data_IF_048571341131
#
_entry.id   IF_048571341131
#
_cell.length_a   1.000
_cell.length_b   1.000
_cell.length_c   1.000
_cell.angle_alpha   90.00
_cell.angle_beta   90.00
_cell.angle_gamma   90.00
#
_symmetry.space_group_name_H-M   'P 1'
#
loop_
_entity.id
_entity.type
_entity.pdbx_description
1 polymer ?
#
# COMPACT_ATOMS: atom_id res chain seq x y z
N UNK A 1 36.13 63.35 -29.66
CA UNK A 1 36.56 62.18 -29.85
C UNK A 1 36.47 60.68 -29.07
N UNK A 2 36.12 59.59 -30.31
CA UNK A 2 34.75 58.28 -29.46
C UNK A 2 35.75 57.13 -29.17
N UNK A 3 35.16 56.46 -28.86
CA UNK A 3 34.45 54.64 -28.66
C UNK A 3 34.45 54.18 -27.78
N UNK A 4 32.54 54.49 -27.40
CA UNK A 4 31.89 53.20 -28.13
C UNK A 4 31.84 51.90 -27.72
N UNK A 5 30.66 51.39 -27.14
CA UNK A 5 29.90 50.28 -26.69
C UNK A 5 30.33 49.00 -27.71
N UNK A 6 29.52 47.66 -27.41
CA UNK A 6 29.29 46.83 -26.23
C UNK A 6 29.97 45.78 -26.96
N UNK A 7 29.12 44.69 -25.94
CA UNK A 7 29.34 42.74 -26.66
C UNK A 7 28.70 42.16 -25.05
N UNK A 8 27.45 41.72 -25.19
CA UNK A 8 26.94 40.54 -24.51
C UNK A 8 27.38 39.03 -24.98
N UNK A 9 27.22 38.32 -23.62
CA UNK A 9 26.59 36.65 -24.54
C UNK A 9 27.02 36.18 -23.23
N UNK A 10 26.14 35.47 -22.46
CA UNK A 10 25.35 34.18 -22.73
C UNK A 10 26.35 32.85 -21.76
N UNK A 11 25.89 31.91 -21.55
CA UNK A 11 26.38 30.37 -21.35
C UNK A 11 27.27 30.51 -20.41
N UNK A 12 27.43 29.85 -19.48
CA UNK A 12 26.62 28.37 -18.87
C UNK A 12 26.89 27.93 -17.48
N UNK A 13 25.78 27.77 -16.81
CA UNK A 13 25.58 26.91 -15.36
C UNK A 13 26.26 25.51 -16.27
N UNK A 14 27.37 24.71 -15.68
CA UNK A 14 27.70 23.41 -16.09
C UNK A 14 27.12 23.00 -13.95
N UNK A 15 26.16 22.39 -14.53
CA UNK A 15 25.73 21.59 -13.70
C UNK A 15 26.64 20.11 -13.74
N UNK A 16 27.13 19.52 -12.63
CA UNK A 16 28.16 18.30 -12.53
C UNK A 16 26.67 17.40 -11.92
N UNK A 17 26.19 16.71 -12.79
CA UNK A 17 25.53 15.16 -12.54
C UNK A 17 26.70 14.27 -12.43
N UNK A 18 26.48 14.17 -10.65
CA UNK A 18 27.04 12.73 -10.53
C UNK A 18 26.14 11.76 -10.48
N UNK A 19 26.81 10.73 -11.92
CA UNK A 19 26.36 9.29 -12.13
C UNK A 19 26.60 8.22 -10.69
N UNK A 20 26.49 8.04 -10.06
CA UNK A 20 26.28 6.92 -9.19
C UNK A 20 25.73 5.47 -9.84
N UNK A 21 26.94 4.79 -10.74
CA UNK A 21 26.52 3.77 -11.25
C UNK A 21 26.15 2.30 -9.97
N UNK A 22 25.89 1.95 -10.52
CA UNK A 22 25.01 0.45 -9.52
C UNK A 22 26.26 -0.35 -9.60
N UNK A 23 26.83 -0.93 -9.11
CA UNK A 23 27.48 -1.41 -8.45
C UNK A 23 26.85 -2.92 -8.44
N UNK A 24 26.83 -3.82 -9.42
CA UNK A 24 26.37 -5.63 -9.39
C UNK A 24 26.75 -6.48 -8.38
N UNK A 25 25.79 -6.70 -7.40
CA UNK A 25 26.05 -8.35 -6.37
C UNK A 25 26.84 -9.24 -7.34
N UNK A 26 27.71 -9.75 -7.88
CA UNK A 26 27.93 -10.69 -8.30
C UNK A 26 29.28 -11.55 -6.65
N UNK A 27 29.10 -12.52 -6.63
CA UNK A 27 29.63 -13.20 -5.92
C UNK A 27 29.14 -13.88 -4.41
N UNK A 28 28.33 -15.04 -4.09
CA UNK A 28 28.65 -15.90 -3.41
C UNK A 28 28.37 -17.37 -3.97
N UNK A 29 29.21 -18.33 -4.62
CA UNK A 29 29.10 -19.40 -5.15
C UNK A 29 29.25 -19.91 -3.96
N UNK A 30 28.32 -21.08 -3.73
CA UNK A 30 28.27 -22.45 -2.92
C UNK A 30 27.83 -23.44 -3.76
N UNK A 31 29.06 -24.33 -4.10
CA UNK A 31 28.35 -25.47 -4.92
C UNK A 31 27.80 -27.02 -4.11
N UNK A 32 27.36 -27.90 -5.54
CA UNK A 32 26.15 -28.79 -5.08
C UNK A 32 26.61 -29.95 -4.48
N UNK A 33 25.93 -30.30 -3.98
CA UNK A 33 26.05 -31.55 -3.34
C UNK A 33 25.23 -32.67 -4.26
N UNK A 34 25.85 -33.62 -5.06
CA UNK A 34 25.04 -34.94 -5.55
C UNK A 34 25.07 -35.79 -5.10
N UNK A 35 24.42 -36.84 -5.61
CA UNK A 35 24.78 -38.93 -5.67
C UNK A 35 24.06 -39.03 -4.43
N UNK A 36 22.72 -39.91 -4.86
CA UNK A 36 22.08 -40.80 -4.85
C UNK A 36 20.66 -41.56 -5.11
N UNK A 37 20.37 -41.77 -6.34
CA UNK A 37 21.00 -43.16 -6.86
C UNK A 37 19.64 -44.26 -6.72
N UNK A 38 18.62 -44.55 -7.20
CA UNK A 38 18.03 -45.80 -7.00
C UNK A 38 16.70 -46.07 -8.05
N UNK A 39 16.78 -47.04 -8.66
CA UNK A 39 15.79 -47.64 -9.79
C UNK A 39 14.95 -48.08 -9.52
N UNK A 40 14.20 -48.69 -10.68
CA UNK A 40 13.19 -49.43 -10.35
C UNK A 40 11.44 -49.32 -11.07
N UNK A 41 10.77 -49.61 -12.26
CA UNK A 41 10.98 -50.34 -13.11
C UNK A 41 9.49 -51.10 -12.92
N UNK A 42 8.60 -51.09 -14.07
CA UNK A 42 7.48 -51.91 -14.36
C UNK A 42 6.34 -51.04 -14.34
N UNK A 43 5.64 -50.73 -15.49
CA UNK A 43 5.04 -51.11 -16.54
C UNK A 43 3.76 -51.86 -15.88
N UNK A 44 2.35 -51.67 -16.59
CA UNK A 44 1.34 -51.98 -17.54
C UNK A 44 0.29 -52.31 -16.79
N UNK A 45 -0.98 -51.70 -17.39
CA UNK A 45 -2.56 -52.38 -17.39
C UNK A 45 -3.09 -52.29 -17.68
N UNK A 46 -4.22 -51.91 -18.48
CA UNK A 46 -5.59 -51.68 -19.36
C UNK A 46 -6.67 -52.25 -18.13
N UNK A 47 -8.13 -51.40 -18.41
CA UNK A 47 -9.17 -52.22 -18.03
C UNK A 47 -9.80 -51.65 -17.10
N UNK A 48 -11.01 -51.05 -17.27
CA UNK A 48 -12.94 -51.32 -17.93
C UNK A 48 -13.54 -51.96 -17.08
N UNK A 49 -14.84 -51.90 -16.86
CA UNK A 49 -16.15 -52.17 -16.53
C UNK A 49 -16.64 -51.72 -15.42
N UNK A 50 -17.24 -50.78 -15.53
CA UNK A 50 -18.79 -50.85 -15.13
C UNK A 50 -19.85 -51.99 -14.72
N UNK A 51 -20.51 -52.38 -13.85
CA UNK A 51 -22.03 -52.33 -13.92
C UNK A 51 -22.38 -51.97 -12.88
N UNK A 52 -24.00 -51.33 -13.27
CA UNK A 52 -24.93 -50.86 -13.09
C UNK A 52 -26.00 -51.69 -11.88
N UNK A 53 -26.64 -51.48 -11.14
CA UNK A 53 -27.86 -51.27 -10.42
C UNK A 53 -28.14 -50.66 -9.03
N UNK A 54 -29.71 -49.94 -9.14
CA UNK A 54 -30.71 -50.66 -9.60
C UNK A 54 -31.76 -50.98 -8.02
N UNK A 55 -32.94 -49.83 -8.09
CA UNK A 55 -33.67 -50.27 -6.94
C UNK A 55 -34.58 -49.11 -6.03
N UNK A 56 -35.17 -48.65 -6.42
CA UNK A 56 -36.12 -47.00 -5.88
C UNK A 56 -36.80 -47.77 -4.69
N UNK A 57 -37.57 -46.75 -3.62
CA UNK A 57 -38.96 -46.21 -3.51
C UNK A 57 -38.53 -45.22 -2.45
N UNK A 58 -39.63 -44.60 -2.21
CA UNK A 58 -40.37 -43.14 -1.93
C UNK A 58 -41.04 -44.01 -1.17
N UNK A 59 -42.40 -43.53 -0.18
CA UNK A 59 -42.15 -41.75 0.29
C UNK A 59 -42.64 -42.46 2.05
N UNK A 60 -42.24 -41.73 3.22
CA UNK A 60 -43.39 -41.64 4.49
C UNK A 60 -42.48 -40.45 5.68
N UNK A 61 -42.54 -39.75 5.92
CA UNK A 61 -43.94 -38.42 6.43
C UNK A 61 -43.70 -38.39 7.93
N UNK A 62 -43.09 -37.08 8.04
CA UNK A 62 -43.51 -35.85 9.18
C UNK A 62 -42.80 -36.16 10.37
N UNK A 63 -42.29 -34.64 10.41
CA UNK A 63 -42.39 -33.86 11.53
C UNK A 63 -41.35 -33.90 12.52
N UNK A 64 -41.18 -32.78 13.20
CA UNK A 64 -40.36 -32.11 14.52
C UNK A 64 -38.83 -31.41 13.90
N UNK A 65 -38.78 -30.43 14.45
CA UNK A 65 -38.10 -29.23 14.02
C UNK A 65 -36.60 -29.44 14.94
N UNK A 66 -35.83 -28.89 15.01
CA UNK A 66 -34.45 -28.21 15.18
C UNK A 66 -33.37 -28.18 14.29
N UNK A 67 -33.48 -26.60 14.64
CA UNK A 67 -31.96 -25.73 14.12
C UNK A 67 -31.11 -26.26 13.46
N UNK A 68 -31.19 -26.28 12.01
CA UNK A 68 -29.97 -26.37 11.19
C UNK A 68 -29.39 -24.54 11.25
N UNK A 69 -28.40 -24.30 12.37
CA UNK A 69 -27.70 -23.14 12.51
C UNK A 69 -26.17 -23.57 11.79
N UNK A 70 -26.31 -22.63 10.42
CA UNK A 70 -25.21 -22.14 10.32
C UNK A 70 -23.88 -22.25 10.10
N UNK A 71 -22.98 -23.14 9.69
CA UNK A 71 -21.66 -23.24 10.35
C UNK A 71 -20.66 -22.72 9.50
N UNK A 72 -21.46 -21.35 8.65
CA UNK A 72 -20.67 -20.69 7.86
C UNK A 72 -20.85 -19.23 8.43
N UNK A 73 -19.87 -19.23 9.54
CA UNK A 73 -20.04 -17.86 10.07
C UNK A 73 -18.94 -17.11 8.97
N UNK A 74 -18.96 -15.65 8.79
CA UNK A 74 -17.69 -14.81 8.33
C UNK A 74 -17.87 -14.16 9.58
N UNK A 75 -16.69 -13.13 9.16
CA UNK A 75 -16.59 -12.42 9.87
C UNK A 75 -17.53 -11.30 10.24
N UNK A 76 -17.16 -10.66 11.17
CA UNK A 76 -18.44 -9.67 12.06
C UNK A 76 -17.58 -9.01 11.24
N UNK A 77 -18.92 -7.10 10.68
CA UNK A 77 -18.84 -6.69 9.92
C UNK A 77 -18.62 -5.65 10.76
N UNK A 78 -17.21 -4.94 10.46
CA UNK A 78 -16.78 -3.64 11.06
C UNK A 78 -16.70 -2.45 9.83
N UNK A 79 -17.25 -1.43 9.78
CA UNK A 79 -17.21 -0.71 9.32
C UNK A 79 -15.67 -0.27 8.82
N UNK A 80 -15.47 0.03 7.21
CA UNK A 80 -14.28 0.08 6.61
C UNK A 80 -13.87 1.88 6.85
N UNK A 81 -12.98 2.19 7.42
CA UNK A 81 -12.24 2.90 8.46
C UNK A 81 -10.99 3.74 7.82
N UNK A 82 -10.21 3.26 6.77
CA UNK A 82 -9.34 3.26 6.10
C UNK A 82 -9.47 4.46 4.83
N UNK A 83 -9.06 5.77 4.98
CA UNK A 83 -8.87 6.18 4.09
C UNK A 83 -8.88 6.06 2.26
N UNK A 84 -9.29 6.11 1.11
CA UNK A 84 -8.66 5.83 0.52
C UNK A 84 -8.08 6.89 -0.65
N UNK A 85 -7.85 6.97 -1.75
CA UNK A 85 -7.63 7.87 -2.49
C UNK A 85 -8.39 9.01 -2.80
N UNK A 86 -8.87 10.45 -2.62
CA UNK A 86 -9.79 10.99 -3.75
C UNK A 86 -9.94 11.52 -4.68
N UNK A 87 -9.14 11.32 -5.93
CA UNK A 87 -8.83 11.40 -7.09
C UNK A 87 -8.88 9.68 -7.73
N UNK A 88 -9.67 9.33 -8.93
CA UNK A 88 -10.33 8.78 -9.50
C UNK A 88 -9.13 8.72 -10.67
N UNK A 89 -8.35 7.31 -10.61
CA UNK A 89 -7.31 7.18 -11.71
C UNK A 89 -7.36 5.58 -11.90
N UNK A 90 -7.02 5.41 -13.18
CA UNK A 90 -7.03 4.33 -13.91
C UNK A 90 -5.93 3.91 -14.82
N UNK A 91 -5.35 2.92 -15.86
CA UNK A 91 -4.62 2.90 -16.59
C UNK A 91 -4.69 1.71 -17.44
N UNK A 92 -4.60 1.71 -18.56
CA UNK A 92 -4.37 0.19 -19.51
C UNK A 92 -2.96 -0.60 -19.67
N UNK A 93 -2.17 0.49 -18.68
CA UNK A 93 -0.62 -0.58 -18.65
C UNK A 93 0.22 0.05 -19.96
N UNK A 94 -0.78 1.54 -20.74
CA UNK A 94 0.35 1.91 -21.91
C UNK A 94 -0.25 3.31 -21.47
N UNK A 95 -1.57 3.61 -21.32
CA UNK A 95 -2.41 5.32 -21.03
C UNK A 95 -2.79 5.30 -19.99
N UNK A 96 -2.88 6.45 -19.43
CA UNK A 96 -4.34 7.10 -18.34
C UNK A 96 -5.18 7.00 -18.86
N UNK A 97 -6.58 6.49 -18.50
CA UNK A 97 -7.55 5.87 -19.05
C UNK A 97 -8.58 7.47 -18.21
N UNK A 98 -9.54 7.56 -19.56
CA UNK A 98 -10.58 8.98 -19.05
C UNK A 98 -11.92 8.37 -18.08
N UNK A 99 -12.33 7.32 -18.07
CA UNK A 99 -12.89 5.90 -17.40
C UNK A 99 -11.79 4.61 -16.67
N UNK A 100 -12.50 4.38 -15.87
CA UNK A 100 -12.19 2.91 -15.11
C UNK A 100 -12.76 2.00 -15.89
N UNK A 101 -11.91 0.66 -16.38
CA UNK A 101 -12.64 -0.25 -16.72
C UNK A 101 -13.90 -0.63 -16.03
N UNK A 102 -15.04 -1.16 -16.67
CA UNK A 102 -16.13 -2.08 -16.00
C UNK A 102 -16.06 -3.30 -15.81
N UNK A 103 -16.38 -4.64 -14.98
CA UNK A 103 -16.18 -5.39 -14.40
C UNK A 103 -15.76 -6.78 -16.03
N UNK A 104 -16.42 -6.56 -16.75
CA UNK A 104 -15.94 -7.22 -17.93
C UNK A 104 -15.19 -6.79 -19.00
N UNK A 105 -14.24 -5.81 -18.70
CA UNK A 105 -13.12 -5.22 -18.99
C UNK A 105 -11.88 -5.44 -18.51
N UNK A 106 -10.66 -5.58 -19.15
CA UNK A 106 -9.47 -5.76 -18.95
C UNK A 106 -9.30 -4.62 -18.02
N UNK A 107 -8.21 -5.34 -17.40
CA UNK A 107 -7.99 -3.90 -16.13
C UNK A 107 -9.10 -3.59 -15.28
N UNK A 108 -9.97 -4.31 -15.45
CA UNK A 108 -11.16 -4.09 -13.88
C UNK A 108 -10.59 -4.25 -12.80
N UNK A 109 -10.64 -3.75 -11.43
CA UNK A 109 -10.34 -3.87 -10.20
C UNK A 109 -9.03 -3.25 -9.58
N UNK A 110 -8.85 -2.12 -10.43
CA UNK A 110 -7.76 -0.96 -10.31
C UNK A 110 -8.79 -0.22 -8.82
N UNK A 111 -7.69 0.76 -8.02
CA UNK A 111 -7.80 1.42 -6.90
C UNK A 111 -8.86 2.48 -7.47
N UNK A 112 -8.85 3.31 -8.36
CA UNK A 112 -9.83 3.90 -8.98
C UNK A 112 -11.14 3.01 -8.97
N UNK A 113 -11.36 1.75 -9.35
CA UNK A 113 -13.00 1.14 -9.44
C UNK A 113 -13.40 1.20 -8.16
N UNK A 114 -12.91 1.25 -6.86
CA UNK A 114 -13.58 1.63 -5.72
C UNK A 114 -13.07 2.78 -5.50
N UNK A 115 -14.15 3.35 -4.34
CA UNK A 115 -14.60 4.50 -3.92
C UNK A 115 -15.08 4.34 -2.49
N UNK A 116 -13.94 3.58 -1.63
CA UNK A 116 -14.18 3.39 -0.40
C UNK A 116 -13.68 4.20 0.68
N UNK A 117 -14.68 4.60 1.65
CA UNK A 117 -14.19 5.60 2.83
C UNK A 117 -13.52 6.90 1.64
N UNK A 118 -13.52 7.07 0.96
CA UNK A 118 -13.09 8.66 -0.23
C UNK A 118 -13.29 9.89 1.22
N UNK A 119 -12.01 10.30 1.19
CA UNK A 119 -11.79 11.63 2.54
C UNK A 119 -12.17 12.85 1.76
N UNK A 120 -13.24 14.00 2.51
CA UNK A 120 -13.09 15.19 2.21
C UNK A 120 -12.17 16.02 3.52
N UNK A 121 -11.75 17.28 2.85
CA UNK A 121 -10.85 17.79 3.49
C UNK A 121 -11.56 19.51 3.40
N UNK A 122 -11.84 20.13 5.15
CA UNK A 122 -12.00 20.83 5.34
C UNK A 122 -11.23 22.01 5.93
N UNK A 123 -10.57 23.65 4.94
CA UNK A 123 -9.93 24.38 5.94
C UNK A 123 -10.67 25.10 6.59
N UNK A 124 -10.20 25.67 7.79
CA UNK A 124 -10.67 26.62 8.54
C UNK A 124 -9.40 27.08 9.40
N UNK A 125 -9.56 28.22 9.84
CA UNK A 125 -8.09 28.91 10.68
C UNK A 125 -6.73 28.63 10.81
N UNK A 126 -6.01 27.93 9.49
CA UNK A 126 -4.99 27.52 9.04
C UNK A 126 -5.01 26.25 9.19
N UNK A 127 -5.77 25.21 9.01
CA UNK A 127 -5.49 24.09 9.37
C UNK A 127 -6.53 23.57 8.00
N UNK A 128 -6.22 22.17 8.13
CA UNK A 128 -7.23 21.29 7.24
C UNK A 128 -7.51 20.00 8.10
N UNK A 129 -9.50 20.02 7.86
CA UNK A 129 -9.62 18.93 8.75
C UNK A 129 -10.01 17.75 7.79
N UNK A 130 -9.38 16.28 8.41
CA UNK A 130 -10.10 15.34 7.47
C UNK A 130 -11.37 14.83 7.71
N UNK A 131 -12.48 14.15 7.33
CA UNK A 131 -13.56 13.70 7.33
C UNK A 131 -13.83 12.46 7.67
N UNK A 132 -12.62 11.52 7.04
CA UNK A 132 -12.77 10.17 7.76
C UNK A 132 -11.94 9.64 9.20
N UNK A 133 -10.29 10.51 8.85
CA UNK A 133 -9.62 9.98 10.06
C UNK A 133 -10.13 10.40 11.24
N UNK A 134 -10.41 11.94 11.42
CA UNK A 134 -10.40 13.31 12.04
C UNK A 134 -9.46 13.95 12.39
N UNK A 135 -8.34 13.37 11.43
CA UNK A 135 -7.31 13.62 12.46
C UNK A 135 -7.50 15.74 11.74
N UNK A 136 -6.39 16.48 12.15
CA UNK A 136 -6.30 17.86 11.72
C UNK A 136 -4.89 18.36 11.34
N UNK A 137 -4.77 18.87 10.32
CA UNK A 137 -3.04 18.63 9.74
C UNK A 137 -3.52 20.63 9.62
N UNK A 138 -1.61 20.46 9.68
CA UNK A 138 -1.60 22.35 9.48
C UNK A 138 -1.73 22.46 8.02
N UNK A 139 -1.92 23.05 8.09
CA UNK A 139 -1.77 24.36 6.42
C UNK A 139 -0.50 24.98 6.39
N UNK A 140 0.31 24.86 5.77
CA UNK A 140 1.91 25.59 5.44
C UNK A 140 1.93 27.05 4.87
N UNK A 141 2.26 28.00 5.58
CA UNK A 141 2.12 29.34 5.29
C UNK A 141 3.56 29.41 4.44
N UNK A 142 4.41 29.21 4.53
CA UNK A 142 5.53 29.20 4.32
C UNK A 142 6.57 28.25 3.37
N UNK A 143 6.93 27.93 2.26
CA UNK A 143 7.72 26.42 1.90
C UNK A 143 9.18 26.85 2.59
N UNK A 144 9.12 25.94 4.12
CA UNK A 144 10.26 25.86 4.67
C UNK A 144 10.89 24.53 4.54
N UNK A 145 12.15 24.16 4.79
CA UNK A 145 12.49 23.09 5.17
C UNK A 145 13.35 22.28 6.08
N UNK A 146 13.53 21.32 6.33
CA UNK A 146 13.94 21.21 7.92
C UNK A 146 14.46 19.99 8.19
N UNK A 147 15.74 20.04 8.83
CA UNK A 147 16.14 18.37 9.18
C UNK A 147 15.07 17.66 9.93
N UNK A 148 15.34 16.44 10.37
CA UNK A 148 14.60 15.80 11.42
C UNK A 148 14.71 16.52 12.63
N UNK A 149 15.12 16.71 13.55
CA UNK A 149 15.19 17.30 14.74
C UNK A 149 14.52 18.88 14.44
N UNK A 150 15.03 19.95 13.28
CA UNK A 150 13.73 21.17 13.22
C UNK A 150 12.58 20.97 12.73
N UNK A 151 12.02 19.63 12.49
CA UNK A 151 10.47 19.50 12.12
C UNK A 151 10.31 18.94 13.07
N UNK A 152 10.65 18.43 14.10
CA UNK A 152 9.79 18.09 15.80
C UNK A 152 9.57 19.49 16.74
N UNK A 153 11.05 20.35 16.67
CA UNK A 153 10.75 21.40 17.06
C UNK A 153 9.99 22.41 16.49
N UNK A 154 9.04 22.47 15.09
CA UNK A 154 8.76 23.04 14.26
C UNK A 154 7.14 22.95 15.34
N UNK A 155 6.72 21.42 14.87
CA UNK A 155 5.48 21.08 15.31
C UNK A 155 5.25 21.41 17.12
N UNK A 156 6.20 21.24 17.88
CA UNK A 156 5.90 21.57 18.91
C UNK A 156 5.87 23.10 18.87
N UNK A 157 6.43 23.95 18.45
CA UNK A 157 6.26 24.97 18.44
C UNK A 157 4.32 25.92 18.19
N UNK A 158 4.04 25.06 17.31
CA UNK A 158 2.75 25.33 16.82
C UNK A 158 1.83 24.44 17.54
N UNK A 159 2.18 23.47 18.92
CA UNK A 159 1.69 23.18 19.58
C UNK A 159 1.46 24.16 20.87
N UNK A 160 2.71 25.22 21.09
CA UNK A 160 3.11 25.74 22.07
C UNK A 160 2.16 27.19 21.41
N UNK A 161 2.02 27.76 20.08
CA UNK A 161 1.25 28.65 20.03
C UNK A 161 -0.48 28.51 19.85
N UNK A 162 -1.02 27.34 20.23
CA UNK A 162 -1.81 26.74 19.73
C UNK A 162 -2.97 27.17 18.30
N UNK A 163 -1.88 27.10 17.47
CA UNK A 163 -2.10 27.25 16.32
C UNK A 163 -3.37 26.69 16.04
N UNK A 164 -4.06 27.33 15.35
CA UNK A 164 -5.93 27.45 14.52
C UNK A 164 -6.37 26.26 15.57
N UNK A 165 -5.98 26.82 16.99
CA UNK A 165 -7.37 26.46 18.15
C UNK A 165 -6.25 25.05 18.77
N UNK A 166 -5.79 24.42 18.19
CA UNK A 166 -5.10 23.05 18.44
C UNK A 166 -3.79 22.77 19.14
N UNK A 167 -3.99 22.58 20.32
CA UNK A 167 -2.81 22.31 21.40
C UNK A 167 -2.01 21.27 21.31
N UNK A 168 -2.00 20.12 20.53
CA UNK A 168 -1.46 18.71 20.41
C UNK A 168 -0.82 18.39 18.96
N UNK A 169 0.26 19.69 18.54
CA UNK A 169 0.68 19.68 17.41
C UNK A 169 1.98 18.31 17.72
N UNK A 170 2.14 17.99 16.56
CA UNK A 170 3.20 16.72 16.33
C UNK A 170 3.77 16.44 15.28
N UNK A 171 4.58 15.69 15.07
CA UNK A 171 4.86 15.54 13.53
C UNK A 171 4.47 13.68 13.68
N UNK A 172 3.51 13.71 12.17
CA UNK A 172 2.81 13.00 11.98
C UNK A 172 3.27 11.31 11.93
N UNK A 173 2.64 9.94 12.25
CA UNK A 173 3.37 9.18 11.68
C UNK A 173 3.24 8.77 10.55
N UNK A 174 4.02 7.64 10.18
CA UNK A 174 3.82 7.00 8.93
C UNK A 174 2.65 6.84 8.46
N UNK A 175 1.63 6.18 9.20
CA UNK A 175 0.24 5.60 8.34
C UNK A 175 -0.12 6.87 8.61
N UNK A 176 -0.57 7.93 9.64
CA UNK A 176 -0.68 9.28 9.40
C UNK A 176 -0.72 9.78 7.81
N UNK A 177 0.48 10.09 7.69
CA UNK A 177 0.96 10.54 6.28
C UNK A 177 0.32 9.87 5.30
N UNK A 178 0.71 8.48 5.49
CA UNK A 178 -0.04 7.53 4.05
C UNK A 178 -1.44 8.06 3.94
N UNK A 179 -2.68 7.92 5.16
CA UNK A 179 -3.96 7.94 5.27
C UNK A 179 -4.36 9.47 4.28
N UNK A 180 -3.43 10.70 3.92
CA UNK A 180 -3.82 11.80 3.00
C UNK A 180 -3.03 12.05 1.77
N UNK A 181 -2.23 10.53 1.75
CA UNK A 181 -1.98 10.11 -0.03
C UNK A 181 -3.10 9.75 -0.99
N UNK A 182 -2.61 10.85 -2.06
CA UNK A 182 -3.75 10.95 -3.00
C UNK A 182 -3.02 10.32 -4.51
N UNK A 183 -3.08 8.66 -5.14
CA UNK A 183 -2.54 8.31 -5.67
C UNK A 183 -3.14 8.85 -7.33
N UNK A 184 -4.29 9.38 -7.17
CA UNK A 184 -4.67 9.72 -8.54
C UNK A 184 -4.43 11.11 -8.67
N UNK A 185 -3.73 12.16 -8.01
CA UNK A 185 -3.66 13.18 -8.70
C UNK A 185 -2.29 13.77 -9.04
N UNK A 186 -1.60 14.56 -9.42
CA UNK A 186 -0.62 14.91 -9.72
C UNK A 186 0.73 14.96 -8.95
N UNK A 187 0.66 14.94 -7.60
CA UNK A 187 1.13 14.80 -6.59
C UNK A 187 0.75 14.09 -5.39
N UNK A 188 1.59 13.81 -4.23
CA UNK A 188 1.18 12.66 -3.50
C UNK A 188 0.20 13.33 -2.78
N UNK A 189 0.11 14.79 -2.64
CA UNK A 189 -1.06 15.10 -1.70
C UNK A 189 -1.67 15.77 -2.29
N UNK A 190 -2.64 16.30 -2.27
CA UNK A 190 -4.52 17.15 -2.83
C UNK A 190 -3.70 19.10 -2.10
N UNK A 191 -3.89 20.04 -3.17
CA UNK A 191 -3.02 21.78 -3.02
C UNK A 191 -3.92 21.89 -1.78
N UNK A 192 -4.59 21.39 -1.01
CA UNK A 192 -5.48 21.81 0.21
C UNK A 192 -4.26 22.15 1.07
N UNK A 193 -3.55 20.88 1.53
CA UNK A 193 -2.38 20.92 2.32
C UNK A 193 -1.12 21.43 1.51
N UNK A 194 -1.17 22.43 0.55
CA UNK A 194 0.03 23.45 0.53
C UNK A 194 0.99 22.97 0.44
N UNK A 195 1.13 21.42 0.22
CA UNK A 195 2.58 21.26 -0.40
C UNK A 195 2.87 21.07 -1.78
N UNK A 196 4.56 20.97 -1.25
CA UNK A 196 5.80 21.82 -2.44
C UNK A 196 6.27 20.14 -2.94
N UNK A 197 5.58 20.32 -4.45
CA UNK A 197 5.60 19.24 -5.36
C UNK A 197 7.74 19.18 -5.28
N UNK A 198 7.93 17.30 -5.60
CA UNK A 198 9.56 17.33 -5.58
C UNK A 198 10.82 16.89 -4.00
N UNK A 199 9.43 17.49 -2.95
CA UNK A 199 10.13 17.49 -2.00
C UNK A 199 9.84 15.28 -0.86
N UNK A 200 10.32 15.75 -0.03
CA UNK A 200 9.99 14.55 1.55
C UNK A 200 9.26 15.34 2.10
N UNK A 201 8.25 14.36 2.91
CA UNK A 201 7.96 14.40 4.08
C UNK A 201 8.13 13.91 5.36
N UNK A 202 8.83 14.66 6.20
CA UNK A 202 9.07 13.08 7.56
C UNK A 202 8.34 12.85 8.17
N UNK A 203 7.95 11.61 8.54
CA UNK A 203 6.95 10.89 9.48
C UNK A 203 8.11 10.96 10.62
N UNK A 204 7.43 10.92 12.16
CA UNK A 204 7.86 10.72 13.20
C UNK A 204 8.35 8.96 13.63
N UNK A 205 7.79 8.08 12.40
CA UNK A 205 8.19 6.66 12.29
C UNK A 205 9.58 6.51 12.02
N UNK A 206 10.33 5.50 13.41
CA UNK A 206 11.50 4.92 13.34
C UNK A 206 11.84 3.49 12.22
N UNK A 207 12.65 3.45 11.58
CA UNK A 207 12.92 2.43 10.90
C UNK A 207 13.23 1.07 11.57
N UNK A 208 12.79 -0.04 11.82
CA UNK A 208 13.69 -1.19 12.38
C UNK A 208 14.86 -1.57 11.70
N UNK A 209 15.42 -2.21 12.99
CA UNK A 209 16.72 -2.53 12.52
C UNK A 209 17.30 -1.38 12.32
N UNK A 210 17.69 0.04 12.70
CA UNK A 210 18.22 1.07 12.36
C UNK A 210 19.13 1.52 12.96
N UNK A 211 18.24 1.03 15.04
CA UNK A 211 18.00 1.55 16.23
C UNK A 211 18.03 3.39 16.33
N UNK A 212 17.27 3.65 15.32
CA UNK A 212 16.95 5.07 15.19
C UNK A 212 17.34 5.91 14.48
N UNK A 213 18.67 5.91 13.74
CA UNK A 213 19.08 6.59 12.85
C UNK A 213 18.38 7.51 11.70
N UNK A 214 17.32 6.01 10.98
CA UNK A 214 16.86 6.65 9.61
C UNK A 214 15.17 6.77 10.09
N UNK A 215 14.02 7.69 9.50
CA UNK A 215 12.75 7.74 9.59
C UNK A 215 12.31 7.69 8.40
N UNK A 216 11.36 7.25 8.32
CA UNK A 216 10.06 7.14 6.83
C UNK A 216 9.82 8.43 6.64
N UNK A 217 9.51 8.33 5.34
CA UNK A 217 9.20 9.82 4.90
C UNK A 217 8.22 9.65 3.09
N UNK A 218 7.48 10.37 3.14
CA UNK A 218 6.85 10.30 1.85
C UNK A 218 7.61 11.30 0.58
N UNK A 219 7.98 10.56 -0.72
CA UNK A 219 8.50 11.68 -2.10
C UNK A 219 7.10 11.97 -2.34
N UNK A 220 7.23 13.38 -2.39
CA UNK A 220 5.58 13.60 -3.30
C UNK A 220 5.53 13.95 -5.04
N UNK A 221 7.08 13.74 -5.50
CA UNK A 221 6.63 13.46 -7.07
C UNK A 221 6.11 12.35 -7.65
N UNK A 222 6.47 11.30 -6.65
CA UNK A 222 6.28 9.63 -6.84
C UNK A 222 5.44 9.05 -5.67
N UNK A 223 4.62 9.67 -4.89
CA UNK A 223 3.92 9.04 -3.99
C UNK A 223 4.29 7.74 -3.17
N UNK A 224 5.55 7.64 -3.07
CA UNK A 224 6.06 6.19 -2.75
C UNK A 224 6.84 6.88 -1.55
N UNK A 225 6.67 5.53 -0.25
CA UNK A 225 7.43 5.69 0.55
C UNK A 225 8.56 5.05 0.82
N UNK A 226 9.39 6.16 1.17
CA UNK A 226 10.94 5.88 1.46
C UNK A 226 11.45 5.77 2.97
N UNK A 227 12.27 5.44 3.48
CA UNK A 227 13.52 5.60 4.49
C UNK A 227 14.52 6.67 4.01
N UNK A 228 14.97 7.93 5.12
CA UNK A 228 16.05 8.39 4.98
C UNK A 228 16.44 8.46 6.28
N UNK A 229 18.10 8.80 5.99
CA UNK A 229 19.04 9.48 7.27
C UNK A 229 18.22 10.37 7.91
N UNK A 230 18.33 10.46 9.41
CA UNK A 230 17.77 11.60 10.30
C UNK A 230 18.90 12.86 10.09
N UNK A 231 20.21 12.64 10.39
CA UNK A 231 21.29 13.57 10.25
C UNK A 231 21.59 13.58 9.10
N UNK A 232 21.55 12.98 7.96
CA UNK A 232 22.28 13.18 6.41
C UNK A 232 21.30 14.10 5.45
N UNK A 233 19.93 14.49 5.96
CA UNK A 233 19.05 15.42 5.35
C UNK A 233 18.69 16.77 6.24
N UNK A 234 18.69 17.57 4.95
CA UNK A 234 18.12 18.79 6.05
C UNK A 234 17.30 19.31 5.03
N UNK A 235 16.55 19.36 3.45
CA UNK A 235 15.85 19.37 2.50
C UNK A 235 14.49 19.32 2.82
N UNK A 236 14.39 18.16 3.74
CA UNK A 236 12.77 17.47 3.89
C UNK A 236 11.72 18.64 4.22
N UNK A 237 10.72 18.31 4.00
CA UNK A 237 9.52 18.83 4.82
C UNK A 237 8.38 18.59 5.63
N UNK A 238 7.86 19.21 6.48
CA UNK A 238 7.08 18.90 7.31
C UNK A 238 5.69 19.37 7.38
N UNK A 239 4.48 18.08 7.31
CA UNK A 239 3.27 18.33 7.84
C UNK A 239 2.78 18.08 8.94
N UNK A 240 2.74 19.24 10.32
CA UNK A 240 2.00 18.73 11.38
C UNK A 240 0.45 18.15 11.45
N UNK A 241 0.63 17.28 12.20
CA UNK A 241 -0.33 16.51 12.74
C UNK A 241 -1.32 16.61 14.14
N UNK A 242 -2.05 17.23 14.19
CA UNK A 242 -3.23 17.43 15.51
C UNK A 242 -4.67 16.61 15.32
N UNK A 243 -4.63 16.10 16.86
CA UNK A 243 -6.17 15.52 16.83
C UNK A 243 -5.91 14.82 18.21
N UNK A 244 -6.84 14.24 18.63
CA UNK A 244 -7.17 13.46 19.94
C UNK A 244 -5.79 12.14 20.16
N UNK A 245 -6.17 11.12 19.02
CA UNK A 245 -5.06 10.01 19.26
C UNK A 245 -4.44 10.21 17.82
N UNK A 246 -3.43 9.37 17.46
CA UNK A 246 -2.96 8.90 16.51
C UNK A 246 -3.51 7.63 15.72
N UNK A 247 -3.43 7.41 14.10
CA UNK A 247 -3.97 6.15 13.85
C UNK A 247 -3.25 5.21 14.44
N UNK A 248 -4.01 4.04 14.92
CA UNK A 248 -3.58 2.66 15.95
C UNK A 248 -3.29 1.78 14.45
N UNK A 249 -1.63 0.78 14.34
CA UNK A 249 -1.63 0.37 13.54
C UNK A 249 -2.32 -0.71 13.70
N UNK A 250 -2.04 -1.81 12.66
CA UNK A 250 -3.05 -2.82 12.23
C UNK A 250 -4.02 -3.80 13.90
N UNK A 251 -4.93 -3.48 14.04
CA UNK A 251 -5.46 -5.14 14.61
C UNK A 251 -5.93 -6.26 14.62
N UNK A 252 -4.94 -7.19 13.54
CA UNK A 252 -5.13 -8.32 13.56
C UNK A 252 -5.65 -9.50 14.26
N UNK A 253 -7.21 -10.04 13.24
CA UNK A 253 -7.30 -11.13 14.50
C UNK A 253 -7.88 -12.65 12.95
N UNK A 254 -7.98 -13.44 13.48
CA UNK A 254 -8.74 -14.09 12.68
C UNK A 254 -9.37 -15.61 13.38
N UNK A 255 -10.15 -16.48 12.42
CA UNK A 255 -10.59 -17.84 13.17
C UNK A 255 -10.86 -18.96 12.36
N UNK A 256 -9.80 -18.52 11.45
CA UNK A 256 -9.06 -19.77 10.85
C UNK A 256 -8.14 -19.67 9.91
N UNK A 257 -7.93 -20.40 8.49
CA UNK A 257 -6.66 -20.27 8.25
C UNK A 257 -6.59 -19.90 6.85
N UNK A 258 -7.98 -19.18 6.52
CA UNK A 258 -8.03 -18.70 4.95
C UNK A 258 -8.17 -17.07 5.33
N UNK A 259 -8.91 -16.50 6.37
CA UNK A 259 -8.80 -15.14 6.15
C UNK A 259 -8.51 -14.35 7.64
N UNK A 260 -7.81 -13.07 7.88
CA UNK A 260 -7.88 -12.43 8.64
C UNK A 260 -8.23 -10.76 8.88
N UNK A 261 -9.14 -10.66 9.86
CA UNK A 261 -9.82 -9.13 10.25
C UNK A 261 -8.89 -8.06 10.75
N UNK A 262 -8.92 -6.85 9.71
CA UNK A 262 -8.22 -5.77 10.80
C UNK A 262 -8.99 -4.73 11.83
N UNK A 263 -9.02 -4.94 12.55
CA UNK A 263 -9.95 -4.36 13.49
C UNK A 263 -9.63 -2.83 13.49
N UNK A 264 -9.03 -2.41 13.02
CA UNK A 264 -8.52 -0.89 13.19
C UNK A 264 -8.90 -0.33 11.68
N UNK A 265 -9.23 -0.71 10.76
CA UNK A 265 -9.51 -0.69 9.32
C UNK A 265 -10.54 -1.40 9.34
N UNK A 266 -11.56 -2.00 9.69
CA UNK A 266 -12.51 -3.22 8.97
C UNK A 266 -12.21 -3.78 7.96
N UNK A 267 -11.00 -3.89 7.38
CA UNK A 267 -10.57 -4.90 6.61
C UNK A 267 -10.44 -6.45 6.68
N UNK A 268 -11.06 -7.34 6.15
CA UNK A 268 -10.69 -8.61 5.58
C UNK A 268 -9.57 -8.66 4.36
N UNK A 269 -8.69 -9.93 5.12
CA UNK A 269 -7.76 -9.69 4.21
C UNK A 269 -7.51 -11.38 4.04
N UNK A 270 -6.86 -12.08 2.99
CA UNK A 270 -6.66 -13.24 2.50
C UNK A 270 -5.10 -13.21 3.43
N UNK A 271 -5.19 -14.63 4.25
CA UNK A 271 -3.94 -15.28 5.38
C UNK A 271 -2.89 -15.44 4.26
N UNK A 272 -3.06 -16.18 3.38
CA UNK A 272 -2.02 -17.21 1.98
C UNK A 272 -2.18 -16.45 1.11
N UNK A 273 -1.10 -16.04 0.86
CA UNK A 273 -0.90 -15.20 -0.70
C UNK A 273 -1.44 -15.92 -1.81
N UNK A 274 -1.68 -15.48 -2.81
CA UNK A 274 -2.12 -16.46 -4.15
C UNK A 274 -0.23 -17.22 -4.41
N UNK A 275 -0.58 -18.47 -4.43
CA UNK A 275 0.24 -19.27 -5.51
C UNK A 275 0.99 -18.94 -6.73
N UNK A 276 2.38 -18.40 -6.51
CA UNK A 276 3.11 -17.54 -7.53
C UNK A 276 2.88 -16.29 -7.82
N UNK A 277 3.70 -15.70 -8.85
CA UNK A 277 3.50 -14.66 -8.90
C UNK A 277 2.50 -13.91 -10.57
N UNK A 278 2.23 -12.91 -10.58
CA UNK A 278 1.49 -12.64 -11.79
C UNK A 278 2.16 -11.00 -12.41
N UNK A 279 1.72 -10.88 -13.47
CA UNK A 279 1.59 -9.28 -13.74
C UNK A 279 0.76 -8.70 -13.35
N UNK A 280 0.66 -7.12 -13.84
CA UNK A 280 -0.12 -6.57 -12.78
C UNK A 280 -1.79 -6.90 -13.23
N UNK A 281 -1.99 -7.14 -14.52
CA UNK A 281 -3.61 -7.27 -14.80
C UNK A 281 -3.83 -8.61 -14.31
N UNK A 282 -2.93 -9.60 -14.21
CA UNK A 282 -3.13 -10.57 -13.71
C UNK A 282 -3.47 -10.95 -12.53
N UNK A 283 -3.04 -10.26 -11.30
CA UNK A 283 -3.53 -9.98 -10.32
C UNK A 283 -4.81 -9.02 -10.02
N UNK A 284 -4.68 -8.20 -10.74
CA UNK A 284 -6.06 -7.75 -10.69
C UNK A 284 -7.21 -8.63 -10.66
N UNK A 285 -7.48 -9.63 -12.28
CA UNK A 285 -8.05 -10.69 -12.02
C UNK A 285 -8.25 -11.78 -11.37
N UNK A 286 -7.20 -12.02 -10.71
CA UNK A 286 -6.94 -12.87 -9.81
C UNK A 286 -7.77 -12.78 -8.62
N UNK A 287 -7.84 -11.79 -8.17
CA UNK A 287 -8.47 -10.81 -7.13
C UNK A 287 -10.13 -11.06 -6.93
N UNK A 288 -10.41 -10.38 -8.45
CA UNK A 288 -11.81 -10.57 -8.89
C UNK A 288 -12.52 -11.97 -9.08
N UNK A 289 -11.56 -13.21 -9.87
CA UNK A 289 -12.00 -14.53 -10.08
C UNK A 289 -11.83 -15.14 -8.57
N UNK A 290 -11.65 -14.57 -7.42
CA UNK A 290 -11.31 -15.39 -6.25
C UNK A 290 -12.07 -15.64 -5.41
N UNK A 291 -13.08 -17.12 -4.84
CA UNK A 291 -13.74 -17.62 -4.22
C UNK A 291 -12.94 -18.11 -3.22
N UNK A 292 -13.24 -17.71 -2.27
CA UNK A 292 -12.03 -17.95 -0.36
C UNK A 292 -13.27 -17.61 0.57
N UNK A 293 -13.22 -18.55 1.33
CA UNK A 293 -14.17 -19.02 3.02
C UNK A 293 -15.75 -18.53 2.45
N UNK A 294 -16.08 -19.10 1.27
CA UNK A 294 -17.11 -18.71 0.77
C UNK A 294 -17.76 -16.91 0.24
N UNK A 295 -16.88 -16.90 -0.10
CA UNK A 295 -16.48 -15.44 0.11
C UNK A 295 -16.61 -15.07 -2.01
N UNK A 296 -16.92 -14.13 -2.46
CA UNK A 296 -15.88 -13.80 -4.05
C UNK A 296 -16.26 -12.41 -4.46
N UNK A 297 -16.40 -11.64 -3.34
CA UNK A 297 -16.33 -10.24 -3.51
C UNK A 297 -14.39 -9.52 -3.28
N UNK A 298 -13.75 -10.65 -2.99
CA UNK A 298 -12.43 -10.23 -3.25
C UNK A 298 -11.46 -9.06 -4.40
N UNK A 299 -10.63 -8.50 -3.70
CA UNK A 299 -10.26 -7.59 -4.49
C UNK A 299 -8.51 -7.48 -4.79
N UNK A 300 -7.58 -6.91 -5.43
CA UNK A 300 -6.39 -6.64 -5.17
C UNK A 300 -6.51 -5.03 -4.54
N UNK A 301 -5.70 -5.04 -3.06
CA UNK A 301 -5.96 -3.78 -2.44
C UNK A 301 -5.36 -2.90 -2.77
N UNK A 302 -5.69 -1.69 -2.75
CA UNK A 302 -5.02 -0.50 -2.97
C UNK A 302 -3.70 -0.20 -2.40
N UNK A 303 -2.99 0.44 -2.80
CA UNK A 303 -1.44 0.73 -2.12
C UNK A 303 -1.36 1.26 -0.68
N UNK A 304 -2.24 2.12 -0.54
CA UNK A 304 -2.99 2.78 1.08
C UNK A 304 -3.47 1.54 1.73
N UNK A 305 -4.16 0.66 1.26
CA UNK A 305 -4.51 -0.75 2.39
C UNK A 305 -3.48 -1.62 2.43
N UNK A 306 -2.60 -1.67 1.24
CA UNK A 306 -1.22 -2.67 1.63
C UNK A 306 -0.49 -2.19 2.96
N UNK A 307 -0.10 -0.80 2.54
CA UNK A 307 0.70 0.31 3.87
C UNK A 307 -0.01 -0.11 4.67
N UNK A 308 -1.15 -0.56 4.97
CA UNK A 308 -1.75 -0.27 6.45
C UNK A 308 -1.89 -1.66 7.20
N UNK A 309 -1.12 -2.49 6.43
CA UNK A 309 -0.73 -3.38 7.18
C UNK A 309 0.65 -3.90 7.40
N UNK A 310 1.56 -2.92 6.76
CA UNK A 310 3.00 -2.74 7.20
C UNK A 310 3.43 -2.40 8.63
N UNK A 311 4.27 -3.45 9.14
CA UNK A 311 4.48 -3.46 10.71
C UNK A 311 5.99 -2.54 10.72
N UNK A 312 5.80 -1.42 10.79
CA UNK A 312 6.97 -0.36 11.18
C UNK A 312 8.10 -1.05 12.47
N UNK A 313 7.67 -1.77 13.14
CA UNK A 313 8.63 -2.08 14.02
C UNK A 313 9.37 -3.76 14.03
N UNK A 314 9.28 -4.26 12.15
CA UNK A 314 9.60 -5.34 11.93
C UNK A 314 10.33 -5.02 10.82
N UNK A 315 11.58 -6.08 10.29
CA UNK A 315 12.60 -5.73 9.17
C UNK A 315 12.84 -7.26 8.55
N UNK A 316 12.11 -7.53 7.12
CA UNK A 316 12.50 -8.96 6.48
C UNK A 316 11.92 -10.24 7.70
N UNK A 317 10.69 -10.32 7.51
CA UNK A 317 9.27 -9.29 6.87
C UNK A 317 9.29 -7.97 7.43
N UNK A 318 9.06 -7.07 6.70
CA UNK A 318 7.84 -5.68 7.63
C UNK A 318 6.30 -6.41 7.24
N UNK A 319 5.50 -7.34 8.09
CA UNK A 319 4.42 -7.94 8.15
C UNK A 319 4.45 -9.11 9.36
N UNK A 320 3.26 -9.28 10.25
CA UNK A 320 2.84 -10.58 11.14
C UNK A 320 2.91 -11.51 10.30
N UNK A 321 3.94 -12.47 10.73
CA UNK A 321 4.18 -13.46 10.08
C UNK A 321 3.59 -14.75 10.69
N UNK A 322 2.73 -14.53 11.92
CA UNK A 322 1.81 -15.17 12.52
C UNK A 322 0.42 -14.98 11.47
N UNK A 323 0.01 -14.49 11.21
CA UNK A 323 -1.36 -13.67 10.99
C UNK A 323 -0.96 -14.09 9.49
N UNK A 324 -0.52 -13.81 8.80
CA UNK A 324 0.35 -13.50 7.59
C UNK A 324 1.37 -14.85 6.83
N UNK A 325 0.54 -15.81 7.09
CA UNK A 325 1.68 -17.41 6.84
C UNK A 325 2.06 -17.08 5.15
N UNK A 326 3.80 -17.71 5.51
CA UNK A 326 4.05 -17.50 4.55
C UNK A 326 4.56 -16.28 3.74
N UNK A 327 4.30 -15.11 4.80
CA UNK A 327 4.63 -13.80 4.58
C UNK A 327 6.23 -13.44 3.62
N UNK A 328 6.72 -13.75 2.35
CA UNK A 328 7.80 -13.72 2.12
C UNK A 328 8.28 -12.04 2.01
N UNK A 329 9.32 -11.52 2.24
CA UNK A 329 10.51 -11.00 2.25
C UNK A 329 10.27 -10.65 0.53
N UNK A 330 9.39 -9.87 0.24
CA UNK A 330 9.03 -9.72 -1.39
C UNK A 330 8.17 -8.36 -1.56
N UNK A 331 8.08 -8.20 -2.63
CA UNK A 331 6.92 -7.02 -3.23
C UNK A 331 5.62 -7.65 -4.27
N UNK A 332 4.54 -6.93 -3.14
CA UNK A 332 3.14 -6.96 -3.76
C UNK A 332 2.62 -6.14 -4.37
N UNK A 333 1.83 -6.49 -5.58
CA UNK A 333 1.47 -5.50 -6.24
C UNK A 333 -0.20 -4.95 -5.48
N UNK A 334 -0.26 -3.93 -5.63
CA UNK A 334 -1.36 -2.81 -5.16
C UNK A 334 -2.10 -2.85 -6.77
N UNK A 335 -3.63 -2.73 -6.02
CA UNK A 335 -4.84 -1.96 -7.38
C UNK A 335 -4.09 -0.58 -7.55
N UNK A 336 -3.39 -0.02 -7.71
CA UNK A 336 -3.23 1.22 -7.44
C UNK A 336 -1.85 1.77 -8.66
N UNK A 337 -2.30 2.69 -9.85
CA UNK A 337 -1.76 2.74 -10.66
C UNK A 337 -0.79 4.47 -9.76
N UNK A 338 0.83 3.76 -10.22
CA UNK A 338 1.80 4.88 -10.54
C UNK A 338 1.15 5.86 -10.63
N UNK A 339 1.64 7.06 -10.04
CA UNK A 339 1.69 8.60 -10.14
C UNK A 339 2.40 9.05 -11.59
N UNK A 340 1.74 9.50 -12.48
CA UNK A 340 2.30 10.36 -13.23
C UNK A 340 2.72 8.86 -15.06
N UNK A 341 2.56 8.22 -14.10
CA UNK A 341 2.41 6.88 -15.32
C UNK A 341 1.52 5.95 -15.26
N UNK A 342 1.69 5.29 -16.91
CA UNK A 342 0.17 4.65 -16.61
C UNK A 342 1.11 2.86 -17.31
N UNK A 343 1.90 2.63 -17.46
CA UNK A 343 3.36 1.45 -18.14
C UNK A 343 3.10 1.12 -16.18
N UNK A 344 3.27 1.81 -14.96
CA UNK A 344 3.70 1.51 -14.05
C UNK A 344 2.58 1.52 -12.77
N UNK A 345 2.78 0.16 -11.85
CA UNK A 345 1.68 0.48 -10.71
C UNK A 345 2.43 0.34 -9.33
N UNK A 346 2.05 0.92 -8.34
CA UNK A 346 2.87 0.71 -6.77
C UNK A 346 2.79 -0.63 -6.74
N UNK A 347 3.87 -0.99 -6.02
CA UNK A 347 4.27 -2.41 -5.11
C UNK A 347 4.60 -2.02 -3.55
N UNK A 348 4.14 -2.74 -2.88
CA UNK A 348 4.56 -2.86 -1.39
C UNK A 348 5.66 -3.84 -0.98
N UNK A 349 6.64 -3.25 -0.53
CA UNK A 349 8.14 -4.40 -0.06
C UNK A 349 7.98 -4.66 0.86
N UNK A 350 7.35 -6.14 1.53
CA UNK A 350 7.66 -6.51 2.40
C UNK A 350 8.88 -7.03 3.21
N UNK A 351 9.95 -6.58 2.27
CA UNK A 351 11.46 -6.70 3.23
C UNK A 351 11.83 -6.31 3.75
N UNK A 352 11.02 -4.35 3.50
CA UNK A 352 11.52 -3.19 4.87
C UNK A 352 10.17 -2.55 4.75
N UNK A 353 9.32 -2.62 4.31
CA UNK A 353 7.60 -2.04 4.51
C UNK A 353 7.79 -0.59 3.71
N UNK A 354 8.75 -0.49 2.39
CA UNK A 354 9.11 0.60 1.94
C UNK A 354 7.92 0.76 0.91
N UNK A 355 7.20 1.53 -0.27
CA UNK A 355 6.75 1.36 -1.54
C UNK A 355 7.40 2.11 -3.10
N UNK A 356 7.31 1.54 -3.91
CA UNK A 356 7.93 1.99 -5.00
C UNK A 356 6.76 1.46 -6.04
N UNK A 357 6.93 2.02 -7.28
CA UNK A 357 6.68 1.87 -8.67
C UNK A 357 7.43 0.39 -9.18
N UNK A 358 6.48 0.25 -10.15
CA UNK A 358 6.82 -0.98 -10.94
C UNK A 358 6.31 -1.06 -12.37
N UNK A 359 7.23 -1.75 -13.22
CA UNK A 359 6.15 -1.88 -14.94
C UNK A 359 5.51 -2.64 -14.68
N UNK A 360 4.01 -2.67 -14.58
CA UNK A 360 2.84 -3.31 -14.77
C UNK A 360 3.16 -4.90 -15.62
N UNK A 361 4.03 -4.83 -16.24
CA UNK A 361 4.51 -6.26 -16.89
C UNK A 361 5.45 -7.22 -16.09
N UNK A 362 6.05 -6.52 -14.62
CA UNK A 362 7.00 -7.36 -13.89
C UNK A 362 5.88 -8.06 -13.55
N UNK A 363 6.31 -9.19 -12.50
CA UNK A 363 5.46 -10.51 -12.27
C UNK A 363 6.08 -10.03 -10.44
N UNK A 364 5.23 -10.07 -9.82
CA UNK A 364 4.86 -9.93 -8.57
C UNK A 364 3.95 -10.75 -7.78
N UNK A 365 3.74 -11.24 -6.30
CA UNK A 365 3.00 -11.77 -6.03
C UNK A 365 1.66 -10.69 -5.28
N UNK A 366 0.49 -11.45 -5.12
CA UNK A 366 -0.42 -10.68 -5.11
C UNK A 366 -1.23 -11.32 -4.07
N UNK A 367 -1.68 -10.83 -2.71
CA UNK A 367 -2.59 -10.83 -1.67
C UNK A 367 -4.15 -10.17 -2.13
N UNK A 368 -4.83 -10.52 -1.57
CA UNK A 368 -6.46 -10.24 -2.10
C UNK A 368 -6.78 -9.13 -0.57
N UNK A 369 -8.03 -8.62 -1.06
CA UNK A 369 -8.64 -7.81 0.39
C UNK A 369 -10.14 -8.05 0.24
N UNK A 370 -10.71 -7.72 0.80
CA UNK A 370 -12.18 -7.29 0.75
C UNK A 370 -12.80 -6.62 1.90
N UNK A 371 -13.99 -5.54 1.69
CA UNK A 371 -14.69 -4.76 2.68
C UNK A 371 -16.08 -5.14 2.65
N UNK A 372 -15.86 -5.73 4.23
CA UNK A 372 -17.50 -6.37 4.21
C UNK A 372 -18.66 -5.23 4.57
N UNK A 373 -19.36 -5.10 3.12
CA UNK A 373 -20.54 -4.30 2.55
C UNK A 373 -21.66 -5.43 2.98
#
# INVERSE_FOLDING_TARGET
MPNETPLAHRFTWLLAALLVESVALAGCVGDPFQVGGGAGGGTGGSGGDEPKGGGGSEPMGGGGGGAGGDTGGGPPSVPVTWPDSPTKRCSDGTIVLERCPGPSEPFHGQDGNYEIAVPSYTERDGTVRDSVTRLIWEKPQESATFTFAAARVHCDALAAEQHGGVSGWRLPTLRELVSIVDFGHTTAFQEIFATTPGSVYWSATDVAGTQGAFAWGVLTTSATIGYYEKEGMANARVLCVGGEQAIPPAELSTSGEEWALDGSTGLVWQRQHALGTFDWRGALAHCEDLTLAGKNDWRLPSAKELLSIVDDQRLGPAIDTEIFLGGPSSSFWSSTPALGSADRAIVVNFSNGASQDNSVRDQRLTRCVRSDG
#
